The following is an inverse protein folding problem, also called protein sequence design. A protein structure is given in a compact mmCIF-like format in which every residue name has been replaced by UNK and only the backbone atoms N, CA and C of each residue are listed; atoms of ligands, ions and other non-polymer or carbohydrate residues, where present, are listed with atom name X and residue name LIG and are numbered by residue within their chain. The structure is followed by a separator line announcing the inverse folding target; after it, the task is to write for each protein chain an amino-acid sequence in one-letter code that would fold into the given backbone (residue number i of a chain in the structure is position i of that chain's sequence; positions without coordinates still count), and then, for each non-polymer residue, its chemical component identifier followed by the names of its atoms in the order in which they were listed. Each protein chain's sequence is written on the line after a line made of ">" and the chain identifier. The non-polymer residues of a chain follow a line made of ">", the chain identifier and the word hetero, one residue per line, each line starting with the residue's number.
data_IF_647051199217
#
_entry.id   IF_647051199217
#
_cell.length_a   1.000
_cell.length_b   1.000
_cell.length_c   1.000
_cell.angle_alpha   90.00
_cell.angle_beta   90.00
_cell.angle_gamma   90.00
#
_symmetry.space_group_name_H-M   'P 1'
#
loop_
_entity.id
_entity.type
_entity.pdbx_description
1 polymer ?
#
# COMPACT_ATOMS: atom_id res chain seq x y z
N UNK A 1 51.60 4.59 26.56
CA UNK A 1 51.21 3.76 25.78
C UNK A 1 50.79 3.97 24.23
N UNK A 2 50.83 2.87 23.19
CA UNK A 2 50.67 3.04 22.26
C UNK A 2 49.47 3.56 21.70
N UNK A 3 49.34 4.81 21.06
CA UNK A 3 47.90 4.73 20.59
C UNK A 3 46.93 3.90 19.86
N UNK A 4 45.93 3.26 19.95
CA UNK A 4 45.71 2.00 19.82
C UNK A 4 45.51 2.60 17.85
N UNK A 5 45.85 1.29 17.38
CA UNK A 5 45.70 1.53 15.80
C UNK A 5 44.43 2.02 15.47
N UNK A 6 42.67 1.66 15.63
CA UNK A 6 41.84 2.02 15.71
C UNK A 6 41.02 3.19 16.42
N UNK A 7 40.19 3.92 16.18
CA UNK A 7 39.37 5.01 17.05
C UNK A 7 37.95 4.96 16.49
N UNK A 8 37.31 3.24 16.70
CA UNK A 8 35.75 3.20 15.77
C UNK A 8 34.62 3.80 16.75
N UNK A 9 34.01 4.68 16.16
CA UNK A 9 32.93 5.30 16.35
C UNK A 9 31.53 5.06 15.59
N UNK A 10 30.40 4.88 16.26
CA UNK A 10 29.51 4.79 15.78
C UNK A 10 28.12 5.73 15.64
N UNK A 11 27.71 5.71 14.75
CA UNK A 11 27.03 7.48 14.61
C UNK A 11 25.95 7.34 13.47
N UNK A 12 25.16 8.36 13.37
CA UNK A 12 24.69 8.62 12.22
C UNK A 12 24.99 9.23 10.90
N UNK A 13 24.54 8.31 9.73
CA UNK A 13 25.24 9.45 8.32
C UNK A 13 25.11 10.59 8.20
N UNK A 14 25.66 11.51 7.58
CA UNK A 14 25.46 12.54 6.84
C UNK A 14 25.49 12.57 5.31
N UNK A 15 24.51 13.30 4.44
CA UNK A 15 25.02 13.50 3.08
C UNK A 15 26.31 14.01 2.82
N UNK A 16 27.71 14.63 3.74
CA UNK A 16 28.46 14.73 3.62
C UNK A 16 29.53 12.97 3.36
N UNK A 17 28.30 12.38 4.21
CA UNK A 17 29.59 11.05 3.58
C UNK A 17 29.47 10.35 2.56
N UNK A 18 28.68 10.97 1.77
CA UNK A 18 28.40 9.96 0.45
C UNK A 18 29.10 9.78 -0.42
N UNK A 19 30.58 10.99 -0.35
CA UNK A 19 31.81 10.32 -1.24
C UNK A 19 32.51 9.02 -0.97
N UNK A 20 32.58 9.21 0.80
CA UNK A 20 32.99 7.76 1.14
C UNK A 20 32.02 6.25 1.03
N UNK A 21 31.28 6.52 1.34
CA UNK A 21 30.12 5.67 0.96
C UNK A 21 30.18 5.39 -0.48
N UNK A 22 30.21 5.86 -1.19
CA UNK A 22 30.84 5.66 -2.99
C UNK A 22 31.39 4.90 -2.74
N UNK A 23 32.39 5.08 -2.32
CA UNK A 23 34.11 4.54 -2.46
C UNK A 23 33.99 3.17 -2.32
N UNK A 24 33.74 3.14 -0.66
CA UNK A 24 33.06 1.69 -0.17
C UNK A 24 32.31 0.47 -1.06
N UNK A 25 31.32 0.91 -1.61
CA UNK A 25 30.02 0.56 -2.28
C UNK A 25 30.97 0.30 -3.34
N UNK A 26 31.36 0.86 -4.18
CA UNK A 26 32.27 0.86 -5.79
C UNK A 26 33.03 -0.44 -5.48
N UNK A 27 33.96 -0.70 -4.48
CA UNK A 27 34.77 -1.71 -3.88
C UNK A 27 34.02 -2.93 -3.71
N UNK A 28 32.62 -2.56 -3.15
CA UNK A 28 32.12 -4.08 -2.40
C UNK A 28 31.13 -4.36 -3.53
N UNK A 29 30.77 -4.06 -3.91
CA UNK A 29 29.55 -3.82 -5.41
C UNK A 29 30.29 -4.01 -6.48
N UNK A 30 31.90 -4.21 -6.96
CA UNK A 30 32.11 -3.52 -8.40
C UNK A 30 31.92 -4.77 -9.70
N UNK A 31 30.63 -5.38 -8.99
CA UNK A 31 30.39 -6.32 -10.54
C UNK A 31 28.88 -6.53 -10.04
N UNK A 32 28.02 -5.93 -9.33
CA UNK A 32 26.57 -5.29 -9.81
C UNK A 32 26.35 -3.66 -9.26
N UNK A 33 27.00 -3.05 -10.36
CA UNK A 33 26.45 -1.83 -10.51
C UNK A 33 27.17 -0.74 -9.61
N UNK A 34 27.85 -1.01 -8.32
CA UNK A 34 28.65 -0.40 -7.92
C UNK A 34 27.50 0.79 -7.02
N UNK A 35 28.00 1.75 -6.25
CA UNK A 35 27.36 2.70 -5.84
C UNK A 35 25.77 3.37 -6.58
N UNK A 36 24.86 3.65 -5.58
CA UNK A 36 23.69 4.04 -6.04
C UNK A 36 23.91 5.59 -5.96
N UNK A 37 23.04 6.22 -6.71
CA UNK A 37 23.48 7.98 -7.29
C UNK A 37 22.81 8.50 -6.28
N UNK A 38 23.40 9.75 -5.94
CA UNK A 38 23.68 10.18 -4.22
C UNK A 38 22.01 11.18 -3.96
N UNK A 39 21.72 11.03 -5.07
CA UNK A 39 19.76 11.54 -4.42
C UNK A 39 19.02 9.82 -3.97
N UNK A 40 19.83 8.56 -4.34
CA UNK A 40 19.29 7.88 -3.76
C UNK A 40 19.35 7.63 -2.29
N UNK A 41 20.74 8.06 -1.93
CA UNK A 41 21.55 8.01 -0.62
C UNK A 41 20.38 9.44 -0.05
N UNK A 42 20.51 10.28 -0.51
CA UNK A 42 19.86 11.55 0.10
C UNK A 42 18.90 11.40 0.67
N UNK A 43 17.52 10.61 -0.40
CA UNK A 43 16.53 10.40 0.44
C UNK A 43 16.26 9.13 1.24
N UNK A 44 17.38 8.41 1.45
CA UNK A 44 17.24 7.49 2.95
C UNK A 44 17.54 8.36 4.15
N UNK A 45 18.46 9.56 4.13
CA UNK A 45 18.71 10.57 5.28
C UNK A 45 17.25 11.33 4.94
N UNK A 46 17.16 11.95 4.38
CA UNK A 46 15.71 12.73 4.17
C UNK A 46 14.48 11.83 5.05
N UNK A 47 13.66 10.95 4.64
CA UNK A 47 12.82 9.90 4.74
C UNK A 47 13.52 9.05 6.17
N UNK A 48 14.62 8.53 6.98
CA UNK A 48 14.65 7.99 7.82
C UNK A 48 16.51 8.32 8.75
N UNK A 49 16.54 9.30 8.79
CA UNK A 49 18.11 9.77 9.45
C UNK A 49 18.16 8.99 10.46
N UNK A 50 17.70 8.45 11.60
CA UNK A 50 18.51 7.45 12.64
C UNK A 50 18.25 6.02 11.87
N UNK A 51 17.83 5.72 11.19
CA UNK A 51 17.87 4.02 10.50
C UNK A 51 19.17 4.19 9.60
N UNK A 52 19.77 5.62 9.31
CA UNK A 52 21.05 5.38 8.73
C UNK A 52 22.05 5.72 9.34
N UNK A 53 22.72 4.11 9.79
CA UNK A 53 23.92 4.25 10.48
C UNK A 53 25.95 3.87 10.14
N UNK A 54 26.35 4.84 10.27
CA UNK A 54 27.58 3.65 10.23
C UNK A 54 28.60 3.90 11.11
N UNK A 55 29.68 3.04 11.22
CA UNK A 55 30.77 3.67 11.70
C UNK A 55 32.20 4.06 11.21
N UNK A 56 32.78 4.76 11.99
CA UNK A 56 33.98 5.83 11.79
C UNK A 56 35.26 5.47 12.12
N UNK A 57 35.72 5.54 11.26
CA UNK A 57 37.59 5.46 12.17
C UNK A 57 38.37 6.66 11.86
N UNK A 58 38.72 7.55 13.01
CA UNK A 58 39.72 8.78 12.67
C UNK A 58 38.97 9.69 11.51
N UNK A 59 37.60 9.87 11.76
CA UNK A 59 37.08 11.08 10.66
C UNK A 59 36.96 10.03 9.59
N UNK A 60 36.80 8.60 9.25
CA UNK A 60 37.01 8.27 8.13
C UNK A 60 35.40 7.46 8.05
N UNK A 61 34.67 7.21 7.67
CA UNK A 61 33.67 6.25 7.28
C UNK A 61 33.70 5.00 6.54
N UNK A 62 33.71 3.86 7.66
CA UNK A 62 34.57 2.16 7.46
C UNK A 62 33.46 1.31 7.30
N UNK A 63 32.36 1.55 7.26
CA UNK A 63 31.02 0.47 7.69
C UNK A 63 29.89 1.55 7.47
N UNK A 64 28.95 0.99 6.79
CA UNK A 64 27.32 1.42 7.20
C UNK A 64 26.40 0.20 6.83
N UNK A 65 24.92 1.21 7.36
CA UNK A 65 23.99 -0.02 7.64
C UNK A 65 23.02 1.05 7.16
N UNK A 66 22.15 0.83 6.44
CA UNK A 66 21.40 1.54 5.38
C UNK A 66 19.80 0.68 5.73
N UNK A 67 18.71 1.57 6.34
CA UNK A 67 17.17 1.10 6.33
C UNK A 67 16.24 2.17 6.09
N UNK A 68 15.45 1.27 6.12
CA UNK A 68 13.79 2.17 5.91
C UNK A 68 12.60 1.61 7.20
N UNK A 69 11.18 2.01 7.21
CA UNK A 69 10.42 1.34 7.86
C UNK A 69 9.72 0.95 6.83
N UNK A 70 8.90 -0.16 6.94
CA UNK A 70 8.02 -0.59 6.37
C UNK A 70 6.98 -1.32 7.27
N UNK A 71 5.62 -1.49 6.35
CA UNK A 71 4.66 -2.68 6.85
C UNK A 71 5.20 -4.25 6.87
N UNK A 72 5.28 -4.93 8.08
CA UNK A 72 5.75 -6.20 7.83
C UNK A 72 4.83 -6.83 7.05
N UNK A 73 3.39 -6.67 7.73
CA UNK A 73 2.75 -7.73 6.49
C UNK A 73 2.51 -7.69 4.89
N UNK A 74 2.87 -6.66 4.29
CA UNK A 74 2.84 -6.29 3.32
C UNK A 74 4.13 -6.58 2.76
N UNK A 75 5.23 -6.60 3.15
CA UNK A 75 6.61 -7.51 3.03
C UNK A 75 6.65 -8.13 3.05
N UNK A 76 5.83 -9.52 3.90
CA UNK A 76 5.84 -10.48 3.78
C UNK A 76 4.75 -11.68 3.13
N UNK A 77 4.21 -11.15 2.18
CA UNK A 77 3.49 -11.19 1.04
C UNK A 77 4.54 -11.78 -0.12
N UNK A 78 4.97 -10.83 -0.66
CA UNK A 78 5.89 -11.23 -1.78
C UNK A 78 6.44 -9.89 -2.36
N UNK A 79 8.08 -9.99 -2.47
CA UNK A 79 8.70 -8.48 -3.03
C UNK A 79 10.08 -8.77 -3.66
N UNK A 80 10.37 -8.21 -4.41
CA UNK A 80 11.49 -8.20 -5.22
C UNK A 80 12.38 -7.34 -4.28
N UNK A 81 14.02 -6.86 -4.64
CA UNK A 81 14.46 -5.55 -4.16
C UNK A 81 14.62 -4.55 -5.15
N UNK A 82 14.06 -4.64 -5.97
CA UNK A 82 13.35 -3.38 -7.31
C UNK A 82 12.46 -2.64 -6.30
N UNK A 83 11.19 -3.28 -5.55
CA UNK A 83 10.23 -3.20 -5.14
C UNK A 83 10.28 -2.44 -3.84
N UNK A 84 11.74 -2.62 -3.20
CA UNK A 84 11.89 -1.82 -2.30
C UNK A 84 12.91 -0.50 -2.53
N UNK A 85 13.55 -0.76 -3.42
CA UNK A 85 14.52 0.54 -3.93
C UNK A 85 13.33 1.59 -4.72
N UNK A 86 12.81 0.80 -5.73
CA UNK A 86 12.11 1.94 -6.52
C UNK A 86 12.67 2.77 -6.77
N UNK A 87 13.78 2.67 -8.09
CA UNK A 87 15.10 3.19 -9.45
C UNK A 87 15.55 4.54 -8.55
N UNK A 88 15.75 4.08 -6.60
CA UNK A 88 15.83 5.03 -6.03
C UNK A 88 15.04 5.72 -5.02
N UNK A 89 13.86 5.85 -5.64
CA UNK A 89 13.44 6.65 -4.70
C UNK A 89 12.86 6.28 -3.45
N UNK A 90 13.25 5.32 -2.93
CA UNK A 90 12.91 4.75 -1.62
C UNK A 90 11.45 5.03 -1.11
N UNK A 91 10.07 4.56 -2.08
CA UNK A 91 8.75 5.20 -1.75
C UNK A 91 8.69 3.69 -0.92
N UNK A 92 8.87 2.74 -0.84
CA UNK A 92 8.29 1.50 0.22
C UNK A 92 8.65 2.14 1.82
N UNK A 93 9.56 3.07 1.79
CA UNK A 93 9.43 4.24 3.52
C UNK A 93 8.09 4.02 3.63
N UNK A 94 7.40 3.46 5.10
CA UNK A 94 6.42 4.01 5.64
C UNK A 94 6.77 4.37 7.07
N UNK A 95 6.51 5.82 7.46
CA UNK A 95 6.55 6.39 8.60
C UNK A 95 5.74 5.71 9.65
N UNK A 96 4.47 5.14 8.91
CA UNK A 96 4.00 4.58 10.41
C UNK A 96 4.58 3.11 10.31
N UNK A 97 5.60 2.58 9.51
CA UNK A 97 5.69 1.07 9.51
C UNK A 97 6.19 0.83 10.97
N UNK A 98 6.14 -0.15 11.31
CA UNK A 98 5.96 -1.69 12.37
C UNK A 98 7.13 -2.89 12.46
N UNK A 99 8.00 -2.13 11.05
CA UNK A 99 9.50 -3.38 10.85
C UNK A 99 10.15 -2.30 10.47
N UNK A 100 11.80 -2.47 10.90
CA UNK A 100 12.91 -2.04 9.69
C UNK A 100 13.20 -2.89 9.21
N UNK A 101 13.08 -2.54 7.79
CA UNK A 101 13.81 -3.27 6.51
C UNK A 101 15.38 -2.60 6.15
N UNK A 102 16.16 -3.75 6.40
CA UNK A 102 17.87 -3.71 6.02
C UNK A 102 17.68 -3.76 4.80
N UNK A 103 17.61 -2.12 4.16
CA UNK A 103 18.13 -1.86 2.84
C UNK A 103 19.87 -3.07 2.27
N UNK A 104 20.83 -2.04 3.07
CA UNK A 104 22.11 -2.79 2.74
C UNK A 104 22.80 -2.79 4.26
N UNK A 105 23.77 -3.80 4.32
CA UNK A 105 25.11 -3.50 5.05
C UNK A 105 26.30 -3.93 4.41
N UNK A 106 27.22 -2.62 4.22
CA UNK A 106 28.41 -3.11 4.01
C UNK A 106 29.85 -2.64 4.76
N UNK A 107 30.89 -3.34 4.62
CA UNK A 107 32.33 -3.00 5.27
C UNK A 107 33.83 -2.73 4.19
N UNK A 108 33.98 -1.73 4.54
CA UNK A 108 35.29 -1.09 4.25
C UNK A 108 35.97 -2.37 3.68
N UNK A 109 36.71 -3.30 2.49
CA UNK A 109 37.48 -4.36 2.24
C UNK A 109 38.60 -4.69 3.12
N UNK A 110 39.35 -3.26 3.73
CA UNK A 110 40.41 -3.07 4.70
C UNK A 110 40.20 -2.91 5.88
N UNK A 111 38.67 -3.12 6.36
CA UNK A 111 38.68 -3.12 7.92
C UNK A 111 37.90 -4.28 7.76
N UNK A 112 37.95 -5.55 7.01
CA UNK A 112 36.95 -6.66 7.10
C UNK A 112 37.91 -7.59 8.88
N UNK A 113 37.62 -8.21 9.01
CA UNK A 113 37.78 -8.89 10.15
C UNK A 113 37.65 -8.47 11.77
N UNK A 114 37.21 -6.92 11.52
CA UNK A 114 37.15 -6.28 13.09
C UNK A 114 35.67 -6.58 13.34
N UNK A 115 34.76 -7.36 12.86
CA UNK A 115 33.47 -7.48 13.28
C UNK A 115 32.66 -6.22 13.16
N UNK A 116 32.91 -5.38 12.44
CA UNK A 116 32.08 -4.14 12.37
C UNK A 116 30.88 -4.52 12.01
N UNK A 117 30.51 -5.21 10.68
CA UNK A 117 29.30 -5.96 10.67
C UNK A 117 28.21 -6.08 11.96
N UNK A 118 28.56 -6.64 12.78
CA UNK A 118 28.04 -7.23 13.97
C UNK A 118 28.10 -5.79 14.96
N UNK A 119 28.30 -5.37 15.07
CA UNK A 119 28.14 -3.67 15.78
C UNK A 119 27.04 -2.72 14.91
N UNK A 120 26.97 -2.96 13.63
CA UNK A 120 26.20 -2.25 12.53
C UNK A 120 24.69 -3.23 13.08
N UNK A 121 24.72 -4.52 12.93
CA UNK A 121 23.39 -5.35 13.52
C UNK A 121 23.15 -4.93 14.69
N UNK A 122 23.96 -5.29 16.14
CA UNK A 122 23.85 -4.81 17.11
C UNK A 122 22.86 -3.19 17.23
N UNK A 123 23.68 -2.51 16.78
CA UNK A 123 23.02 -0.91 16.72
C UNK A 123 21.26 -0.74 15.82
N UNK A 124 21.39 -1.64 14.76
CA UNK A 124 20.11 -2.06 14.15
C UNK A 124 18.72 -2.48 15.15
N UNK A 125 19.34 -3.30 15.85
CA UNK A 125 18.33 -4.14 17.10
C UNK A 125 17.81 -2.62 18.38
N UNK A 126 19.33 -2.17 18.50
CA UNK A 126 18.84 -1.46 19.81
C UNK A 126 17.38 -0.43 18.60
N UNK A 127 17.89 0.10 17.73
CA UNK A 127 17.01 1.10 17.12
C UNK A 127 15.95 0.31 17.14
N UNK A 128 15.40 -0.71 16.74
CA UNK A 128 14.43 -1.40 16.45
C UNK A 128 13.48 -1.64 17.96
N UNK A 129 14.62 -1.99 18.94
CA UNK A 129 13.69 -1.57 20.39
C UNK A 129 13.71 -0.10 20.85
N UNK A 130 14.19 0.52 20.37
CA UNK A 130 14.17 2.34 20.89
C UNK A 130 12.67 2.42 20.48
N UNK A 131 12.75 2.57 18.80
CA UNK A 131 11.20 2.45 18.33
C UNK A 131 10.12 2.02 18.49
N UNK A 132 10.01 0.69 19.36
CA UNK A 132 9.45 -0.32 19.74
C UNK A 132 8.54 -0.98 18.63
N UNK A 133 9.50 -1.56 17.87
CA UNK A 133 9.09 -2.19 16.52
C UNK A 133 8.70 -3.71 16.21
N UNK A 134 8.27 -3.88 15.77
CA UNK A 134 7.95 -5.81 15.95
C UNK A 134 9.38 -6.48 15.41
N UNK A 135 10.14 -6.31 14.83
CA UNK A 135 11.10 -6.48 14.26
C UNK A 135 12.39 -5.90 13.13
N UNK A 136 13.30 -6.81 12.48
CA UNK A 136 13.97 -6.42 11.33
C UNK A 136 14.14 -7.11 10.17
N UNK A 137 12.90 -6.81 9.20
CA UNK A 137 13.41 -7.72 7.94
C UNK A 137 14.44 -7.49 6.73
N UNK A 138 14.70 -8.11 6.02
CA UNK A 138 15.43 -8.02 4.98
C UNK A 138 15.67 -9.01 4.13
N UNK A 139 16.11 -9.29 2.64
CA UNK A 139 16.26 -9.90 1.85
C UNK A 139 18.07 -9.93 1.93
N UNK A 140 18.55 -11.45 2.37
CA UNK A 140 20.05 -11.65 1.91
C UNK A 140 20.29 -12.95 0.94
N UNK A 141 21.29 -12.14 0.23
CA UNK A 141 22.07 -13.13 -1.12
C UNK A 141 22.49 -14.83 0.01
N UNK A 142 22.53 -15.62 -1.06
CA UNK A 142 23.34 -17.09 -0.42
C UNK A 142 24.59 -17.49 -1.37
N UNK A 143 25.26 -16.26 -1.64
CA UNK A 143 26.39 -16.37 -3.06
C UNK A 143 27.11 -17.84 -3.01
N UNK A 144 27.53 -18.53 -2.36
CA UNK A 144 27.66 -20.05 -2.22
C UNK A 144 26.94 -20.69 -2.81
N UNK A 145 25.72 -20.54 -3.26
CA UNK A 145 24.59 -21.50 -4.16
C UNK A 145 24.55 -21.76 -5.15
N UNK A 146 25.36 -21.23 -5.95
CA UNK A 146 25.98 -21.63 -7.39
C UNK A 146 26.69 -22.65 -7.63
N UNK A 147 27.79 -22.72 -6.50
CA UNK A 147 28.72 -24.29 -6.96
C UNK A 147 27.55 -25.27 -6.68
N UNK A 148 26.42 -25.28 -5.93
CA UNK A 148 25.64 -26.25 -5.79
C UNK A 148 24.62 -26.40 -6.39
N UNK A 149 24.25 -25.17 -6.82
CA UNK A 149 22.47 -25.01 -7.96
C UNK A 149 22.55 -26.50 -8.64
N UNK A 150 23.57 -27.32 -9.19
CA UNK A 150 23.24 -28.51 -9.90
C UNK A 150 22.96 -30.01 -9.18
N UNK A 151 23.64 -29.44 -7.74
CA UNK A 151 23.66 -31.04 -7.34
C UNK A 151 22.25 -30.83 -5.97
N UNK A 152 21.53 -29.39 -5.65
CA UNK A 152 20.93 -29.52 -4.95
C UNK A 152 19.61 -28.37 -5.14
N UNK A 153 18.61 -28.37 -3.99
CA UNK A 153 17.69 -26.94 -4.24
C UNK A 153 17.87 -25.96 -3.20
N UNK A 154 17.61 -24.70 -3.51
CA UNK A 154 17.77 -23.57 -2.39
C UNK A 154 17.59 -23.83 -1.20
N UNK A 155 16.24 -25.18 -0.94
CA UNK A 155 15.61 -25.33 0.15
C UNK A 155 16.99 -26.76 0.91
N UNK A 156 17.54 -27.22 0.60
CA UNK A 156 18.30 -28.15 0.61
C UNK A 156 20.09 -27.52 0.97
N UNK A 157 20.89 -26.74 0.56
CA UNK A 157 21.52 -25.88 0.28
C UNK A 157 21.36 -25.31 2.02
N UNK A 158 20.03 -24.56 2.05
CA UNK A 158 20.31 -23.63 3.37
C UNK A 158 19.86 -24.93 4.58
N UNK A 159 19.47 -25.71 4.37
CA UNK A 159 19.31 -26.69 5.87
C UNK A 159 20.88 -27.51 6.04
N UNK A 160 21.54 -27.53 4.84
CA UNK A 160 22.94 -27.77 5.09
C UNK A 160 23.60 -26.42 5.68
N UNK A 161 23.46 -25.53 5.34
CA UNK A 161 24.10 -24.61 6.22
C UNK A 161 23.77 -24.62 7.38
N UNK A 162 22.31 -24.42 7.56
CA UNK A 162 21.89 -24.37 8.98
C UNK A 162 22.63 -25.87 9.96
N UNK A 163 22.86 -26.48 9.27
CA UNK A 163 23.35 -27.64 9.88
C UNK A 163 25.00 -27.78 9.90
N UNK A 164 25.13 -26.55 9.79
CA UNK A 164 26.55 -26.06 9.04
C UNK A 164 27.53 -27.43 8.69
N UNK A 165 27.10 -28.10 7.87
CA UNK A 165 27.58 -28.97 6.90
C UNK A 165 28.08 -28.19 5.53
N UNK A 166 27.83 -26.85 5.11
CA UNK A 166 28.35 -26.11 4.21
C UNK A 166 28.54 -24.76 4.83
N UNK A 167 28.90 -23.77 4.34
CA UNK A 167 29.66 -22.68 4.85
C UNK A 167 29.34 -22.04 3.97
N UNK A 168 28.34 -21.06 4.31
CA UNK A 168 28.32 -19.85 3.10
C UNK A 168 28.25 -18.42 3.98
N UNK A 169 29.19 -17.54 3.13
CA UNK A 169 29.74 -16.36 3.71
C UNK A 169 28.74 -15.22 4.18
N UNK A 170 27.51 -15.39 3.67
CA UNK A 170 26.49 -14.24 3.92
C UNK A 170 25.26 -14.81 4.68
N UNK A 171 24.83 -16.31 4.77
CA UNK A 171 23.81 -16.60 5.25
C UNK A 171 24.17 -16.84 7.02
N UNK A 172 25.69 -17.76 6.74
CA UNK A 172 25.83 -18.27 8.19
C UNK A 172 26.42 -16.88 8.98
N UNK A 173 26.46 -15.84 8.49
CA UNK A 173 26.93 -14.66 9.28
C UNK A 173 25.59 -14.11 9.55
N UNK A 174 24.54 -13.87 8.75
CA UNK A 174 22.96 -13.33 9.21
C UNK A 174 22.72 -14.81 10.49
N UNK A 175 22.66 -15.64 9.94
CA UNK A 175 22.32 -16.91 11.26
C UNK A 175 23.18 -16.58 12.63
N UNK A 176 23.96 -16.27 12.71
CA UNK A 176 24.65 -16.12 13.76
C UNK A 176 24.88 -14.39 14.68
N UNK A 177 24.01 -13.69 13.94
CA UNK A 177 23.63 -12.45 14.60
C UNK A 177 21.96 -12.77 14.55
N UNK A 178 21.70 -14.25 15.24
CA UNK A 178 20.19 -14.67 15.77
C UNK A 178 19.11 -14.25 14.70
N UNK A 179 19.16 -13.70 13.55
CA UNK A 179 18.47 -13.82 12.19
C UNK A 179 18.13 -15.44 11.91
N UNK A 180 16.62 -15.05 11.19
CA UNK A 180 16.06 -16.36 11.71
C UNK A 180 15.35 -16.24 9.84
N UNK A 181 14.76 -17.57 8.90
CA UNK A 181 14.57 -18.07 7.52
C UNK A 181 13.21 -17.95 7.69
N UNK A 182 12.19 -16.82 7.23
CA UNK A 182 11.34 -16.37 6.97
C UNK A 182 10.80 -17.56 5.48
N UNK A 183 11.46 -17.08 4.81
CA UNK A 183 11.13 -17.50 3.21
C UNK A 183 12.33 -17.44 2.15
N UNK A 184 11.87 -18.31 1.59
CA UNK A 184 12.92 -18.06 0.06
C UNK A 184 12.31 -17.35 -0.90
N UNK A 185 13.15 -16.04 -1.70
CA UNK A 185 12.83 -15.05 -2.27
C UNK A 185 13.44 -15.68 -3.47
N UNK A 186 12.16 -16.07 -5.11
CA UNK A 186 12.75 -16.18 -6.32
C UNK A 186 13.09 -14.76 -7.50
N UNK A 187 14.06 -14.76 -7.84
CA UNK A 187 13.80 -13.78 -8.10
C UNK A 187 14.34 -12.63 -7.46
N UNK A 188 15.28 -12.24 -6.65
CA UNK A 188 15.15 -11.09 -5.57
C UNK A 188 16.17 -10.21 -6.16
N UNK A 189 17.29 -10.76 -6.72
CA UNK A 189 18.13 -10.20 -7.39
C UNK A 189 18.52 -10.88 -8.44
N UNK A 190 17.82 -10.88 -10.07
CA UNK A 190 17.84 -11.11 -11.21
C UNK A 190 19.65 -11.33 -11.64
N UNK A 191 20.59 -10.49 -11.61
CA UNK A 191 21.74 -10.15 -11.71
C UNK A 191 22.69 -10.86 -10.81
N UNK A 192 22.07 -11.27 -9.82
CA UNK A 192 22.79 -12.44 -9.08
C UNK A 192 23.32 -13.66 -9.39
N UNK A 193 24.21 -13.52 -10.18
CA UNK A 193 24.26 -14.90 -10.99
C UNK A 193 25.14 -16.06 -9.81
N UNK A 194 25.91 -15.36 -8.47
CA UNK A 194 26.20 -15.96 -7.51
C UNK A 194 25.36 -16.91 -6.75
N UNK A 195 24.09 -16.71 -6.57
CA UNK A 195 22.65 -17.01 -5.93
C UNK A 195 21.66 -17.65 -6.71
N UNK A 196 22.10 -18.03 -8.27
CA UNK A 196 20.96 -17.93 -8.77
C UNK A 196 20.04 -17.03 -9.38
N UNK A 197 20.23 -15.91 -8.62
CA UNK A 197 18.97 -14.74 -8.24
C UNK A 197 18.03 -15.66 -7.24
N UNK A 198 18.39 -16.47 -6.37
CA UNK A 198 17.60 -16.65 -5.07
C UNK A 198 18.16 -15.90 -4.21
N UNK A 199 17.14 -15.22 -3.12
CA UNK A 199 17.56 -15.03 -1.78
C UNK A 199 17.12 -15.23 -0.82
N UNK A 200 16.97 -14.76 0.23
CA UNK A 200 16.72 -15.69 1.78
C UNK A 200 15.70 -14.44 2.46
N UNK A 201 14.58 -14.58 2.56
CA UNK A 201 14.32 -13.72 3.24
C UNK A 201 14.10 -13.94 4.87
N UNK A 202 15.18 -12.74 5.15
CA UNK A 202 15.45 -12.93 6.96
C UNK A 202 14.59 -11.85 7.93
N UNK A 203 14.32 -12.59 9.23
CA UNK A 203 14.31 -11.98 10.02
C UNK A 203 14.85 -11.83 11.19
N UNK A 204 14.51 -11.14 11.93
CA UNK A 204 14.92 -11.00 13.64
C UNK A 204 13.65 -10.28 14.12
N UNK A 205 13.24 -10.99 14.65
CA UNK A 205 11.83 -10.73 15.68
C UNK A 205 12.22 -9.85 17.13
N UNK A 206 11.65 -8.50 17.70
CA UNK A 206 12.09 -7.79 18.57
C UNK A 206 11.34 -8.44 20.08
N UNK A 207 11.64 -9.04 20.72
CA UNK A 207 10.98 -9.85 21.38
C UNK A 207 10.34 -8.72 22.90
N UNK A 208 10.78 -7.35 22.73
CA UNK A 208 10.60 -6.47 23.66
C UNK A 208 9.08 -5.29 22.72
N UNK A 209 9.11 -6.29 21.74
CA UNK A 209 7.56 -5.53 21.41
C UNK A 209 6.46 -5.21 21.93
N UNK A 210 6.15 -4.45 22.25
CA UNK A 210 4.60 -3.71 22.91
C UNK A 210 3.66 -3.42 21.76
N UNK A 211 2.73 -3.94 21.67
CA UNK A 211 1.47 -3.51 20.62
C UNK A 211 0.87 -1.86 21.22
N UNK A 212 1.45 -1.10 21.14
CA UNK A 212 0.79 0.51 21.01
C UNK A 212 -0.05 0.31 20.54
N UNK A 213 -1.63 0.50 21.06
CA UNK A 213 -2.72 1.24 20.74
C UNK A 213 -2.22 2.54 20.14
N UNK A 214 -2.60 2.48 18.97
CA UNK A 214 -2.97 4.52 18.13
C UNK A 214 -4.24 4.61 19.18
N UNK A 215 -3.73 5.79 20.17
CA UNK A 215 -4.64 6.12 20.82
C UNK A 215 -5.61 7.24 20.41
N UNK A 216 -5.08 8.03 19.17
CA UNK A 216 -6.01 8.66 18.39
C UNK A 216 -5.09 8.78 17.20
N UNK A 217 -6.43 8.48 15.91
CA UNK A 217 -6.13 8.78 14.70
C UNK A 217 -5.76 7.52 13.66
N UNK A 218 -5.36 6.09 14.62
CA UNK A 218 -5.28 4.80 14.45
C UNK A 218 -6.11 4.72 13.38
N UNK A 219 -5.42 3.42 12.49
CA UNK A 219 -6.68 2.39 11.42
C UNK A 219 -7.64 1.37 12.04
N UNK A 220 -8.86 1.63 11.86
CA UNK A 220 -9.71 0.89 13.08
C UNK A 220 -9.44 -0.57 12.65
N UNK A 221 -9.42 -1.09 13.06
CA UNK A 221 -9.18 -2.54 12.93
C UNK A 221 -10.60 -3.76 12.71
N UNK A 222 -11.87 -2.92 13.24
CA UNK A 222 -13.26 -3.43 12.73
C UNK A 222 -13.96 -2.34 12.25
N UNK A 223 -14.06 -1.50 11.20
CA UNK A 223 -14.98 -0.88 10.50
C UNK A 223 -16.00 -1.45 10.29
N UNK A 224 -16.88 -0.39 11.03
CA UNK A 224 -18.50 -0.48 10.26
C UNK A 224 -18.98 -0.27 9.21
N UNK A 225 -20.00 -0.42 8.36
CA UNK A 225 -20.20 -0.40 7.10
C UNK A 225 -21.82 -0.61 7.29
N UNK A 226 -22.14 0.93 6.53
CA UNK A 226 -23.83 1.22 6.70
C UNK A 226 -23.84 1.34 4.85
N UNK A 227 -25.07 0.52 4.36
CA UNK A 227 -25.76 -0.22 3.14
C UNK A 227 -26.50 0.72 2.81
N UNK A 228 -27.23 1.61 2.52
CA UNK A 228 -28.91 2.13 1.98
C UNK A 228 -29.70 1.28 1.13
N UNK A 229 -30.57 0.98 1.48
CA UNK A 229 -31.69 0.69 0.72
C UNK A 229 -32.37 1.38 0.52
N UNK A 230 -32.23 2.08 -0.82
CA UNK A 230 -32.93 3.16 -1.36
C UNK A 230 -34.35 2.83 -2.39
N UNK A 231 -35.46 3.35 -1.48
CA UNK A 231 -36.73 3.14 -2.21
C UNK A 231 -36.97 4.30 -3.43
N UNK A 232 -36.65 3.57 -4.63
CA UNK A 232 -37.58 4.48 -5.60
C UNK A 232 -38.86 4.82 -5.44
N UNK A 233 -38.80 6.16 -5.15
CA UNK A 233 -40.02 6.68 -5.26
C UNK A 233 -40.06 8.48 -5.51
N UNK A 234 -41.31 9.21 -6.34
CA UNK A 234 -41.13 10.23 -6.89
C UNK A 234 -40.94 11.46 -5.77
N UNK A 235 -39.42 12.72 -5.37
CA UNK A 235 -39.62 13.54 -4.74
C UNK A 235 -40.39 14.93 -5.57
N UNK A 236 -40.72 15.86 -4.96
CA UNK A 236 -41.31 16.91 -5.60
C UNK A 236 -40.62 18.10 -5.66
N UNK A 237 -39.16 18.37 -4.45
CA UNK A 237 -37.58 18.84 -4.76
C UNK A 237 -36.83 18.24 -4.13
N UNK A 238 -35.51 18.99 -3.95
CA UNK A 238 -34.62 18.50 -3.58
C UNK A 238 -34.38 18.74 -1.57
N UNK A 239 -34.95 19.44 -1.53
CA UNK A 239 -34.64 19.31 0.47
C UNK A 239 -35.52 18.48 0.67
N UNK A 240 -37.22 17.60 0.31
CA UNK A 240 -37.46 16.66 0.91
C UNK A 240 -36.24 15.03 0.46
N UNK A 241 -35.77 15.69 -1.01
CA UNK A 241 -34.67 14.26 -1.39
C UNK A 241 -33.85 13.91 0.04
N UNK A 242 -33.21 15.36 0.16
CA UNK A 242 -31.91 15.74 1.05
C UNK A 242 -32.30 15.41 2.26
N UNK A 243 -33.29 15.60 2.86
CA UNK A 243 -34.25 15.00 3.98
C UNK A 243 -34.09 13.69 4.57
N UNK A 244 -34.45 13.17 3.14
CA UNK A 244 -34.61 11.25 3.39
C UNK A 244 -32.91 10.57 3.37
N UNK A 245 -32.51 11.34 2.61
CA UNK A 245 -30.60 11.01 3.06
C UNK A 245 -30.35 11.05 3.78
N UNK A 246 -30.51 12.18 4.55
CA UNK A 246 -29.93 12.62 5.57
C UNK A 246 -30.26 11.74 6.74
N UNK A 247 -31.57 11.20 6.60
CA UNK A 247 -32.35 10.37 7.88
C UNK A 247 -31.38 9.24 7.75
N UNK A 248 -31.03 8.60 6.20
CA UNK A 248 -30.15 7.02 6.60
C UNK A 248 -28.89 7.44 7.17
N UNK A 249 -28.12 8.67 6.90
CA UNK A 249 -27.06 9.31 7.56
C UNK A 249 -27.36 9.04 8.64
N UNK A 250 -27.99 9.84 9.45
CA UNK A 250 -28.29 9.82 10.81
C UNK A 250 -28.53 8.54 11.58
N UNK A 251 -29.49 7.87 10.93
CA UNK A 251 -29.73 6.27 11.21
C UNK A 251 -28.43 5.64 11.67
N UNK A 252 -27.68 5.23 10.38
CA UNK A 252 -26.67 4.58 10.15
C UNK A 252 -25.19 5.56 11.24
N UNK A 253 -25.05 6.53 11.64
CA UNK A 253 -24.21 6.88 12.68
C UNK A 253 -24.44 6.98 13.95
N UNK A 254 -25.64 6.44 14.29
CA UNK A 254 -26.36 6.54 15.46
C UNK A 254 -25.72 4.79 15.73
N UNK A 255 -25.08 4.23 14.38
CA UNK A 255 -24.87 2.74 15.32
C UNK A 255 -23.11 2.79 14.91
N UNK A 256 -22.39 4.24 15.00
CA UNK A 256 -20.69 4.35 14.59
C UNK A 256 -20.61 3.44 13.40
N UNK A 257 -21.49 3.91 11.89
CA UNK A 257 -20.65 3.63 11.05
C UNK A 257 -19.74 4.30 10.39
N UNK A 258 -18.81 3.67 10.16
CA UNK A 258 -17.07 4.35 9.46
C UNK A 258 -17.44 4.65 8.01
N UNK A 259 -18.41 3.80 7.40
CA UNK A 259 -18.63 4.52 5.91
C UNK A 259 -19.93 4.03 5.78
N UNK A 260 -20.46 4.83 5.00
CA UNK A 260 -22.34 4.77 4.35
C UNK A 260 -22.28 4.41 2.97
N UNK A 261 -22.71 3.61 2.24
CA UNK A 261 -23.10 2.94 1.10
C UNK A 261 -24.25 3.83 0.45
N UNK A 262 -24.44 4.52 -0.72
CA UNK A 262 -25.54 4.79 -1.16
C UNK A 262 -25.45 3.93 -2.65
N UNK A 263 -26.88 3.51 -3.04
CA UNK A 263 -27.35 3.13 -4.36
C UNK A 263 -26.66 3.72 -6.05
N UNK A 264 -26.51 3.02 -6.57
CA UNK A 264 -25.93 3.75 -8.19
C UNK A 264 -27.40 4.83 -8.65
N UNK A 265 -27.36 6.04 -8.99
CA UNK A 265 -28.03 6.95 -9.91
C UNK A 265 -29.04 6.93 -8.46
N UNK A 266 -28.77 7.58 -7.27
CA UNK A 266 -29.97 7.68 -6.22
C UNK A 266 -30.98 8.62 -6.57
N UNK A 267 -30.37 9.34 -7.38
CA UNK A 267 -30.96 11.09 -7.20
C UNK A 267 -32.00 10.47 -8.67
N UNK A 268 -32.29 9.30 -9.22
CA UNK A 268 -33.46 9.15 -10.45
C UNK A 268 -34.36 9.62 -9.80
N UNK A 269 -35.13 9.25 -8.50
CA UNK A 269 -36.30 9.89 -8.13
C UNK A 269 -36.62 11.45 -8.33
N UNK A 270 -35.97 12.58 -8.66
CA UNK A 270 -35.68 13.80 -8.96
C UNK A 270 -36.44 13.77 -10.71
N UNK A 271 -36.30 12.86 -10.94
CA UNK A 271 -36.45 13.00 -12.57
C UNK A 271 -38.05 12.90 -12.62
N UNK A 272 -38.65 13.39 -11.86
CA UNK A 272 -40.09 13.30 -11.87
C UNK A 272 -40.25 14.74 -12.50
N UNK A 273 -39.24 15.84 -11.88
CA UNK A 273 -39.56 17.52 -12.31
C UNK A 273 -39.39 17.59 -13.48
N UNK A 274 -38.84 16.41 -14.29
CA UNK A 274 -38.26 16.63 -15.74
C UNK A 274 -39.60 15.77 -16.96
N UNK A 275 -39.36 16.81 -17.96
CA UNK A 275 -40.05 16.17 -19.11
C UNK A 275 -39.13 14.53 -19.64
N UNK A 276 -39.84 13.01 -19.64
CA UNK A 276 -39.14 12.18 -20.11
C UNK A 276 -39.59 12.00 -21.06
N UNK A 277 -39.85 12.47 -22.15
CA UNK A 277 -40.28 12.07 -23.52
C UNK A 277 -38.79 11.93 -23.98
N UNK A 278 -37.76 12.64 -23.48
CA UNK A 278 -36.60 12.29 -24.09
C UNK A 278 -35.41 11.91 -22.75
N UNK A 279 -35.11 10.52 -22.80
CA UNK A 279 -34.99 10.39 -21.39
C UNK A 279 -33.33 10.48 -21.61
N UNK A 280 -32.37 10.69 -22.81
CA UNK A 280 -31.12 11.10 -22.55
C UNK A 280 -31.23 13.14 -22.09
N UNK A 281 -32.30 13.46 -22.35
CA UNK A 281 -32.14 15.38 -21.81
C UNK A 281 -32.78 14.93 -20.25
N UNK A 282 -33.94 14.41 -19.85
CA UNK A 282 -34.31 14.21 -18.85
C UNK A 282 -32.91 13.53 -18.32
N UNK A 283 -32.06 13.05 -17.94
CA UNK A 283 -30.68 12.51 -17.54
C UNK A 283 -30.01 13.68 -17.03
N UNK A 284 -29.42 14.84 -18.65
CA UNK A 284 -28.74 15.54 -18.37
C UNK A 284 -29.43 16.61 -17.51
N UNK A 285 -30.63 17.05 -17.60
CA UNK A 285 -31.52 17.77 -16.57
C UNK A 285 -31.39 17.33 -15.29
N UNK A 286 -31.08 16.12 -14.78
CA UNK A 286 -31.02 15.25 -13.71
C UNK A 286 -29.33 15.59 -13.14
N UNK A 287 -28.34 16.15 -13.92
CA UNK A 287 -27.19 16.30 -13.46
C UNK A 287 -27.05 17.59 -12.95
N UNK A 288 -27.97 18.44 -12.97
CA UNK A 288 -27.96 19.86 -12.18
C UNK A 288 -28.23 19.66 -11.37
N UNK A 289 -28.38 18.40 -10.69
CA UNK A 289 -28.28 18.54 -8.98
C UNK A 289 -27.24 18.20 -8.08
N UNK A 290 -26.49 17.65 -8.94
CA UNK A 290 -25.62 16.77 -8.54
C UNK A 290 -24.28 18.14 -7.72
N UNK A 291 -23.83 18.85 -7.66
CA UNK A 291 -23.14 19.99 -7.38
C UNK A 291 -23.63 20.02 -5.79
N UNK A 292 -24.87 20.61 -5.52
CA UNK A 292 -25.50 20.55 -4.86
C UNK A 292 -25.88 19.29 -3.62
N UNK A 293 -26.18 18.78 -4.41
CA UNK A 293 -26.06 16.92 -3.72
C UNK A 293 -25.47 16.71 -3.35
N UNK A 294 -23.16 17.19 -3.59
CA UNK A 294 -22.54 16.45 -3.24
C UNK A 294 -22.02 17.19 -2.51
N UNK A 295 -22.21 18.50 -2.58
CA UNK A 295 -21.58 19.60 -1.03
C UNK A 295 -22.86 19.46 -0.12
N UNK A 296 -24.02 18.77 -0.09
CA UNK A 296 -24.54 18.23 0.66
C UNK A 296 -23.87 17.24 1.63
N UNK A 297 -23.93 16.32 0.85
CA UNK A 297 -23.57 14.91 0.88
C UNK A 297 -22.06 15.28 2.09
N UNK A 298 -21.18 16.49 1.36
CA UNK A 298 -19.77 16.29 2.18
C UNK A 298 -20.02 17.21 3.29
N UNK A 299 -21.24 18.27 3.62
CA UNK A 299 -21.55 18.26 5.02
C UNK A 299 -21.90 17.51 5.84
N UNK A 300 -22.91 16.44 5.53
CA UNK A 300 -22.92 15.45 6.25
C UNK A 300 -21.87 14.48 6.53
N UNK A 301 -20.96 14.17 5.21
CA UNK A 301 -20.17 13.65 5.98
C UNK A 301 -18.97 13.88 7.27
N UNK A 302 -18.70 15.49 7.35
CA UNK A 302 -18.22 16.33 8.34
C UNK A 302 -19.21 16.44 9.64
N UNK A 303 -20.10 16.44 9.41
CA UNK A 303 -21.35 16.96 10.28
C UNK A 303 -21.34 15.62 11.56
N UNK A 304 -21.87 15.09 10.45
CA UNK A 304 -21.97 13.74 11.38
C UNK A 304 -20.96 12.04 11.29
N UNK A 305 -19.62 13.13 11.14
CA UNK A 305 -18.39 12.35 11.43
C UNK A 305 -18.63 10.99 10.90
N UNK A 306 -18.21 10.62 9.52
CA UNK A 306 -18.32 9.93 9.10
C UNK A 306 -18.47 9.68 7.64
N UNK A 307 -17.80 8.93 6.85
CA UNK A 307 -17.35 8.79 5.59
C UNK A 307 -18.60 7.75 5.02
N UNK A 308 -18.66 8.74 3.34
CA UNK A 308 -19.86 8.67 2.54
C UNK A 308 -19.59 8.51 1.21
N UNK A 309 -19.79 6.84 0.80
CA UNK A 309 -20.14 7.11 -0.99
C UNK A 309 -21.61 7.40 -1.22
N UNK A 310 -21.41 8.37 -1.73
CA UNK A 310 -22.86 9.45 -1.83
C UNK A 310 -23.44 8.20 -3.32
N UNK A 311 -23.21 7.10 -3.02
CA UNK A 311 -24.12 6.38 -4.46
C UNK A 311 -23.22 6.62 -5.94
N UNK A 312 -24.20 7.07 -6.97
CA UNK A 312 -24.06 7.60 -8.13
C UNK A 312 -25.13 8.24 -8.17
N UNK A 313 -24.12 9.38 -9.46
CA UNK A 313 -25.45 10.53 -10.19
C UNK A 313 -24.86 10.52 -11.68
N UNK A 314 -25.92 10.96 -12.37
CA UNK A 314 -25.23 12.16 -13.66
C UNK A 314 -24.51 13.15 -13.16
N UNK A 315 -23.46 13.29 -14.48
CA UNK A 315 -22.45 14.63 -14.32
C UNK A 315 -22.01 15.00 -15.89
N UNK A 316 -22.56 16.13 -15.45
CA UNK A 316 -21.56 16.40 -16.86
C UNK A 316 -20.30 17.60 -16.10
N UNK A 317 -19.24 17.29 -17.21
CA UNK A 317 -18.30 17.89 -17.59
C UNK A 317 -17.44 18.28 -18.81
N UNK A 318 -16.33 19.01 -18.45
CA UNK A 318 -15.59 18.90 -20.01
C UNK A 318 -15.04 18.07 -21.08
N UNK A 319 -15.41 16.93 -20.43
CA UNK A 319 -14.89 15.89 -21.21
C UNK A 319 -16.03 14.96 -21.61
N UNK A 320 -17.42 15.29 -21.24
CA UNK A 320 -18.40 14.17 -21.51
C UNK A 320 -19.39 14.04 -20.36
N UNK A 321 -20.41 13.26 -20.61
CA UNK A 321 -21.96 13.12 -19.46
C UNK A 321 -21.56 11.71 -18.53
N UNK A 322 -21.29 12.23 -18.06
CA UNK A 322 -20.76 10.93 -17.31
C UNK A 322 -21.86 9.83 -16.16
N UNK A 323 -21.64 8.72 -15.80
CA UNK A 323 -22.28 8.28 -14.59
C UNK A 323 -21.02 8.09 -13.16
N UNK A 324 -21.12 9.02 -12.28
CA UNK A 324 -19.90 9.31 -11.40
C UNK A 324 -20.80 9.08 -9.71
N UNK A 325 -19.68 8.43 -9.07
CA UNK A 325 -20.01 8.01 -7.71
C UNK A 325 -18.88 9.24 -7.07
N UNK A 326 -19.39 9.59 -5.50
CA UNK A 326 -18.92 10.09 -5.07
C UNK A 326 -18.28 9.77 -3.46
N UNK A 327 -16.74 9.90 -3.48
CA UNK A 327 -16.60 9.63 -2.09
C UNK A 327 -16.46 10.70 -1.22
N UNK A 328 -17.31 11.22 -0.14
CA UNK A 328 -17.40 12.13 0.44
C UNK A 328 -16.73 11.92 2.23
N UNK A 329 -15.71 12.73 2.25
CA UNK A 329 -14.50 12.02 3.88
C UNK A 329 -15.17 12.78 4.86
N UNK A 330 -15.08 12.12 6.17
CA UNK A 330 -15.24 13.25 7.70
C UNK A 330 -14.56 14.37 7.24
N UNK A 331 -13.10 14.41 7.20
CA UNK A 331 -12.60 15.53 7.21
C UNK A 331 -12.40 16.77 6.33
N UNK A 332 -13.82 16.33 5.66
CA UNK A 332 -14.38 17.39 4.25
C UNK A 332 -13.48 17.57 2.84
N UNK A 333 -13.07 16.84 2.87
CA UNK A 333 -12.52 16.52 1.82
C UNK A 333 -13.49 15.02 0.79
N UNK A 334 -13.11 15.27 -0.67
CA UNK A 334 -14.20 14.70 -1.73
C UNK A 334 -13.03 13.91 -2.92
N UNK A 335 -13.68 12.65 -3.15
CA UNK A 335 -13.28 12.23 -4.60
C UNK A 335 -14.03 11.73 -5.65
N UNK A 336 -14.26 11.49 -6.59
CA UNK A 336 -15.14 10.80 -7.52
C UNK A 336 -14.46 9.26 -8.47
N UNK A 337 -15.12 8.64 -8.72
CA UNK A 337 -14.74 7.63 -9.52
C UNK A 337 -16.14 7.28 -10.84
N UNK A 338 -15.73 7.80 -11.50
CA UNK A 338 -16.50 7.79 -12.93
C UNK A 338 -16.87 6.26 -13.74
N UNK A 339 -17.99 5.60 -13.96
CA UNK A 339 -18.42 4.48 -14.65
C UNK A 339 -17.92 4.25 -15.46
N UNK A 340 -16.65 2.74 -15.68
CA UNK A 340 -15.82 2.97 -16.81
C UNK A 340 -16.58 2.18 -17.97
N UNK A 341 -17.31 1.37 -17.29
CA UNK A 341 -18.32 0.40 -18.93
C UNK A 341 -19.79 0.43 -18.66
N UNK A 342 -20.11 1.69 -19.58
CA UNK A 342 -21.64 2.16 -20.06
C UNK A 342 -22.12 0.79 -20.33
N UNK A 343 -22.86 0.82 -19.92
CA UNK A 343 -24.18 -0.61 -20.73
C UNK A 343 -24.70 -0.01 -21.85
N UNK A 344 -25.24 -1.17 -23.56
CA UNK A 344 -25.61 -0.97 -24.10
C UNK A 344 -26.65 0.47 -23.88
N UNK A 345 -27.60 0.16 -23.45
CA UNK A 345 -28.59 0.90 -22.96
C UNK A 345 -28.35 2.26 -21.83
N UNK A 346 -27.57 2.33 -21.14
CA UNK A 346 -27.28 3.40 -20.53
C UNK A 346 -26.65 4.56 -21.85
N UNK A 347 -25.83 3.92 -22.82
CA UNK A 347 -25.12 4.66 -23.78
C UNK A 347 -26.29 5.14 -24.75
N UNK A 348 -27.04 4.35 -25.14
CA UNK A 348 -28.13 4.47 -26.19
C UNK A 348 -29.07 5.39 -25.63
N UNK A 349 -30.18 5.28 -24.26
CA UNK A 349 -31.04 5.77 -24.17
C UNK A 349 -30.72 7.01 -23.01
N UNK A 350 -29.58 6.79 -22.35
CA UNK A 350 -29.65 8.02 -21.63
C UNK A 350 -28.21 9.19 -22.04
N UNK A 351 -27.29 8.04 -23.11
CA UNK A 351 -26.46 8.52 -23.63
C UNK A 351 -24.85 9.20 -22.81
N UNK A 352 -24.57 8.08 -21.83
CA UNK A 352 -23.34 8.16 -21.10
C UNK A 352 -22.41 7.68 -21.69
N UNK A 353 -21.34 8.21 -21.14
CA UNK A 353 -19.81 8.45 -21.53
C UNK A 353 -19.38 7.52 -21.01
N UNK A 354 -18.19 6.88 -20.73
CA UNK A 354 -17.30 5.75 -20.39
C UNK A 354 -16.36 6.83 -19.81
N UNK A 355 -15.76 6.65 -17.99
CA UNK A 355 -14.79 7.35 -17.88
C UNK A 355 -13.21 6.60 -18.01
N UNK A 356 -12.48 7.28 -18.16
CA UNK A 356 -10.99 6.59 -18.75
C UNK A 356 -9.77 6.12 -17.37
N UNK A 357 -10.24 6.20 -16.05
CA UNK A 357 -9.43 5.38 -15.01
C UNK A 357 -10.24 5.29 -14.25
N UNK A 358 -9.65 4.24 -13.59
CA UNK A 358 -9.65 3.59 -11.94
C UNK A 358 -9.46 3.78 -11.15
N UNK A 359 -9.60 4.38 -10.09
CA UNK A 359 -8.77 4.75 -8.65
C UNK A 359 -9.05 4.58 -7.13
N UNK A 360 -7.93 4.42 -6.69
CA UNK A 360 -8.10 3.61 -5.45
C UNK A 360 -7.72 4.77 -4.25
N UNK A 361 -8.88 4.74 -3.62
CA UNK A 361 -9.46 5.77 -2.36
C UNK A 361 -8.51 5.30 -0.98
N UNK A 362 -7.88 6.56 -0.28
CA UNK A 362 -7.78 5.98 0.56
C UNK A 362 -8.43 6.83 1.77
N UNK A 363 -9.02 6.22 3.15
CA UNK A 363 -9.70 6.22 4.17
C UNK A 363 -9.05 6.01 5.39
N UNK A 364 -9.68 6.69 6.35
CA UNK A 364 -9.20 6.41 7.70
C UNK A 364 -9.79 4.50 8.29
N UNK A 365 -10.37 4.14 7.65
CA UNK A 365 -10.49 2.45 7.48
C UNK A 365 -9.68 1.76 6.91
N UNK A 366 -9.22 2.50 5.81
CA UNK A 366 -8.36 1.73 4.62
C UNK A 366 -8.67 2.26 3.37
N UNK A 367 -7.94 1.55 2.25
CA UNK A 367 -7.63 1.88 0.87
C UNK A 367 -9.05 0.96 0.69
N UNK A 368 -9.90 1.74 -0.36
CA UNK A 368 -10.88 1.48 -0.73
C UNK A 368 -11.19 1.31 -2.64
N UNK A 369 -11.84 0.11 -2.78
CA UNK A 369 -11.73 0.84 -4.40
C UNK A 369 -13.54 0.63 -4.76
N UNK A 370 -13.89 1.65 -5.48
CA UNK A 370 -15.75 1.40 -5.80
C UNK A 370 -15.94 1.27 -7.21
N UNK A 371 -16.77 0.29 -7.93
CA UNK A 371 -16.64 -0.19 -9.14
C UNK A 371 -18.50 0.12 -9.10
N UNK A 372 -19.06 0.82 -10.21
CA UNK A 372 -20.54 1.31 -10.40
C UNK A 372 -20.45 0.20 -11.50
N UNK A 373 -21.60 -0.66 -10.69
CA UNK A 373 -22.79 -1.40 -11.31
C UNK A 373 -22.32 -2.66 -12.07
N UNK A 374 -21.90 -2.53 -13.45
CA UNK A 374 -21.28 -3.16 -14.09
C UNK A 374 -19.86 -3.15 -14.48
N UNK A 375 -19.32 -2.33 -13.85
CA UNK A 375 -17.83 -2.43 -13.80
C UNK A 375 -17.10 -3.79 -12.94
N UNK A 376 -18.03 -4.08 -11.96
CA UNK A 376 -18.02 -5.26 -11.37
C UNK A 376 -17.94 -6.53 -12.25
N UNK A 377 -18.54 -6.53 -13.09
CA UNK A 377 -18.04 -7.87 -13.88
C UNK A 377 -16.99 -8.11 -14.45
N UNK A 378 -16.20 -6.64 -15.02
CA UNK A 378 -14.64 -7.23 -15.15
C UNK A 378 -13.75 -7.46 -14.11
N UNK A 379 -13.55 -8.40 -14.21
CA UNK A 379 -12.11 -9.02 -13.18
C UNK A 379 -11.10 -8.11 -12.76
N UNK A 380 -10.33 -7.22 -14.02
CA UNK A 380 -9.04 -6.62 -14.22
C UNK A 380 -9.14 -5.30 -13.23
N UNK A 381 -10.58 -4.62 -13.25
CA UNK A 381 -10.33 -3.48 -12.46
C UNK A 381 -10.20 -3.77 -11.42
N UNK A 382 -11.30 -4.62 -10.25
CA UNK A 382 -10.80 -5.18 -8.92
C UNK A 382 -9.95 -5.83 -9.15
N UNK A 383 -9.00 -6.51 -9.74
CA UNK A 383 -7.57 -7.45 -9.85
C UNK A 383 -6.41 -6.28 -9.49
N UNK A 384 -6.79 -5.07 -10.60
CA UNK A 384 -5.61 -4.03 -10.18
C UNK A 384 -6.03 -2.75 -9.41
N UNK A 385 -7.07 -2.60 -9.13
CA UNK A 385 -7.72 -2.29 -6.90
C UNK A 385 -6.61 -3.13 -6.23
N UNK A 386 -6.62 -4.11 -5.96
CA UNK A 386 -6.11 -5.21 -5.46
C UNK A 386 -4.70 -5.14 -5.29
N UNK A 387 -4.13 -4.86 -6.58
CA UNK A 387 -2.46 -4.68 -6.33
C UNK A 387 -1.95 -3.77 -6.23
N UNK A 388 -2.85 -2.64 -6.21
CA UNK A 388 -2.95 -1.27 -4.95
C UNK A 388 -2.99 -1.40 -3.66
N UNK A 389 -3.43 -2.33 -3.14
CA UNK A 389 -3.90 -2.53 -1.90
C UNK A 389 -5.49 -2.24 -1.22
N UNK A 390 -5.92 -2.12 -2.27
CA UNK A 390 -7.55 -2.49 -1.58
C UNK A 390 -7.53 -3.56 -0.61
N UNK A 391 -8.49 -3.08 0.55
CA UNK A 391 -9.19 -4.69 1.16
C UNK A 391 -10.64 -4.31 1.40
N UNK A 392 -11.45 -3.33 0.94
CA UNK A 392 -12.66 -2.81 0.82
C UNK A 392 -12.93 -2.57 -0.83
N UNK A 393 -14.03 -3.27 -1.53
CA UNK A 393 -14.43 -3.20 -2.89
C UNK A 393 -15.60 -2.83 -2.44
N UNK A 394 -16.21 -1.39 -2.67
CA UNK A 394 -17.48 -0.93 -2.69
C UNK A 394 -18.52 -1.09 -4.48
N UNK A 395 -19.33 -1.28 -4.40
CA UNK A 395 -20.36 -1.83 -5.67
C UNK A 395 -21.52 -1.15 -5.75
N UNK A 396 -21.85 0.08 -5.58
CA UNK A 396 -23.42 0.92 -5.77
C UNK A 396 -24.09 0.37 -7.22
N UNK A 397 -24.86 -0.06 -6.91
CA UNK A 397 -25.67 -0.58 -8.25
C UNK A 397 -27.39 -0.68 -8.11
N UNK A 398 -28.07 -0.38 -9.17
CA UNK A 398 -29.25 -0.30 -9.95
C UNK A 398 -29.57 -1.41 -10.83
N UNK A 399 -30.64 -2.21 -10.28
CA UNK A 399 -30.96 -3.17 -11.35
C UNK A 399 -32.89 -3.37 -11.31
N UNK A 400 -33.22 -3.70 -11.96
CA UNK A 400 -34.74 -3.84 -12.55
C UNK A 400 -34.92 -5.19 -12.26
N UNK A 401 -34.18 -6.01 -12.90
CA UNK A 401 -34.99 -7.70 -12.68
C UNK A 401 -33.45 -8.42 -11.72
N UNK A 402 -34.33 -9.69 -11.44
CA UNK A 402 -33.81 -10.45 -10.98
C UNK A 402 -32.54 -11.20 -10.84
N UNK A 403 -32.33 -11.27 -12.03
CA UNK A 403 -30.93 -11.74 -13.21
C UNK A 403 -29.64 -11.00 -13.18
N UNK A 404 -30.07 -9.53 -13.00
CA UNK A 404 -29.05 -8.34 -13.39
C UNK A 404 -28.89 -8.57 -11.85
N UNK A 405 -29.62 -8.38 -10.64
CA UNK A 405 -28.82 -8.20 -9.13
C UNK A 405 -28.26 -9.54 -9.15
N UNK A 406 -28.78 -10.68 -9.46
CA UNK A 406 -27.43 -11.79 -9.25
C UNK A 406 -26.62 -11.58 -10.13
N UNK A 407 -26.58 -11.60 -11.19
CA UNK A 407 -24.90 -11.42 -11.72
C UNK A 407 -23.76 -10.34 -10.82
N UNK A 408 -24.55 -9.31 -10.69
CA UNK A 408 -23.97 -7.85 -10.09
C UNK A 408 -23.62 -8.72 -8.65
N UNK A 409 -24.25 -9.29 -7.97
CA UNK A 409 -23.59 -9.94 -6.03
C UNK A 409 -22.94 -11.11 -6.66
N UNK A 410 -22.95 -11.90 -7.74
CA UNK A 410 -22.33 -13.23 -7.82
C UNK A 410 -20.66 -12.52 -7.98
N UNK A 411 -20.55 -11.70 -9.32
CA UNK A 411 -19.55 -11.09 -9.48
C UNK A 411 -18.76 -10.28 -8.50
N UNK A 412 -19.37 -9.45 -7.53
CA UNK A 412 -18.96 -8.86 -6.66
C UNK A 412 -18.44 -10.07 -5.77
N UNK A 413 -18.93 -11.02 -5.46
CA UNK A 413 -18.48 -12.02 -4.11
C UNK A 413 -17.28 -12.95 -4.90
N UNK A 414 -17.04 -13.21 -6.29
CA UNK A 414 -15.89 -13.66 -7.13
C UNK A 414 -15.05 -12.64 -7.00
N UNK A 415 -14.91 -11.67 -6.89
CA UNK A 415 -13.78 -10.25 -7.25
C UNK A 415 -13.43 -10.45 -5.54
N UNK A 416 -14.16 -10.17 -4.26
CA UNK A 416 -14.12 -10.69 -3.05
C UNK A 416 -13.12 -11.50 -2.89
N UNK A 417 -13.23 -13.19 -3.44
CA UNK A 417 -12.72 -14.44 -3.13
C UNK A 417 -11.11 -14.19 -3.89
N UNK A 418 -11.31 -13.68 -5.27
CA UNK A 418 -10.42 -13.71 -6.01
C UNK A 418 -9.14 -12.81 -5.59
N UNK A 419 -9.35 -11.52 -4.91
CA UNK A 419 -8.51 -11.16 -3.96
C UNK A 419 -8.33 -10.54 -2.82
N UNK A 420 -8.97 -11.63 -2.23
CA UNK A 420 -8.87 -11.61 -0.76
C UNK A 420 -9.21 -10.52 -0.15
N UNK A 421 -9.80 -9.79 -0.56
CA UNK A 421 -10.64 -8.49 -0.20
C UNK A 421 -12.59 -8.48 0.34
N UNK A 422 -12.78 -7.91 1.05
CA UNK A 422 -14.60 -7.35 1.38
C UNK A 422 -14.92 -6.68 0.04
N UNK A 423 -16.36 -7.21 0.12
CA UNK A 423 -17.32 -6.25 -0.63
C UNK A 423 -18.43 -6.58 -0.15
#
# INVERSE_FOLDING_TARGET
>A
MSETEHKLILRGLSEKDYPQIKDIMDRVYAGMGGAWHPEAFNALIIHFEEGQICIEDKGRVVAAALTILVNSDTFERRHTYDDVINGGKMSSHDPDGDALYGVDVFVDPDYRGLRLGRRLYDARKELCEKLNLKGILFGGRIPGYGKHAADMTPSEYIQKVKAKEIYDQVLTFQLSNDFHIKKILKNYIPEDIQSESYGVLMEWSNIFYEKRQKLFGGRKAYPRIGVVQWQMRPFGDISDFLHQAEFFVDALTGYNSDLILFPELFNAPLLKNYDQANPAEAMRALAQYTEEIRAAFVNMAISYNTNIIAGSMPMVDERGFFNVSFLCRRDGTWDAQYKLHITPDEAQYWGFDGGDAIRIFDTDIGRIGILICYDVEFPELARHLADKGMTLLFVPFWTDTKNAYLRIRRCAQARAIENECYV
#
